data_IF_130384347272
#
_entry.id   IF_130384347272
#
_cell.length_a   1.000
_cell.length_b   1.000
_cell.length_c   1.000
_cell.angle_alpha   90.00
_cell.angle_beta   90.00
_cell.angle_gamma   90.00
#
_symmetry.space_group_name_H-M   'P 1'
#
loop_
_entity.id
_entity.type
_entity.pdbx_description
1 polymer ?
#
# COMPACT_ATOMS: atom_id res chain seq x y z
N UNK A 1 5.15 -21.93 14.28
CA UNK A 1 3.46 -21.21 14.45
C UNK A 1 3.33 -21.06 12.72
N UNK A 2 1.99 -21.41 12.46
CA UNK A 2 1.06 -21.61 11.72
C UNK A 2 1.24 -20.44 10.49
N UNK A 3 1.28 -20.40 9.22
CA UNK A 3 1.31 -19.35 8.74
C UNK A 3 0.45 -18.23 8.55
N UNK A 4 -0.74 -18.53 8.98
CA UNK A 4 -1.51 -17.65 8.96
C UNK A 4 -1.40 -16.37 10.28
N UNK A 5 -0.95 -17.15 11.42
CA UNK A 5 -0.72 -16.23 12.49
C UNK A 5 0.70 -15.41 12.25
N UNK A 6 1.86 -16.13 11.74
CA UNK A 6 2.97 -15.27 10.82
C UNK A 6 2.47 -14.11 10.37
N UNK A 7 2.05 -14.36 8.84
CA UNK A 7 1.56 -13.26 8.32
C UNK A 7 0.35 -12.35 9.14
N UNK A 8 -0.34 -12.70 9.69
CA UNK A 8 -1.01 -11.89 10.94
C UNK A 8 -0.13 -10.90 11.84
N UNK A 9 0.65 -11.46 12.36
CA UNK A 9 1.38 -10.67 13.09
C UNK A 9 2.40 -9.37 12.45
N UNK A 10 2.79 -10.10 11.06
CA UNK A 10 3.32 -9.14 10.39
C UNK A 10 2.41 -8.10 9.48
N UNK A 11 1.20 -8.44 9.55
CA UNK A 11 0.45 -7.11 9.19
C UNK A 11 0.11 -6.35 9.88
N UNK A 12 0.28 -6.26 11.43
CA UNK A 12 0.49 -5.16 12.83
C UNK A 12 1.68 -4.55 12.53
N UNK A 13 2.77 -4.56 11.54
CA UNK A 13 3.58 -3.76 11.91
C UNK A 13 3.36 -2.78 10.33
N UNK A 14 2.35 -3.15 9.73
CA UNK A 14 2.42 -2.50 8.40
C UNK A 14 1.87 -0.92 8.64
N UNK A 15 0.75 -0.93 9.38
CA UNK A 15 -0.01 0.47 9.72
C UNK A 15 1.48 1.48 10.48
N UNK A 16 2.50 0.78 11.46
CA UNK A 16 3.04 1.75 11.73
C UNK A 16 4.07 2.24 10.71
N UNK A 17 4.20 1.76 9.97
CA UNK A 17 5.15 1.98 8.63
C UNK A 17 4.58 3.07 7.95
N UNK A 18 3.30 3.06 7.46
CA UNK A 18 2.49 3.44 6.92
C UNK A 18 2.09 5.41 7.62
N UNK A 19 1.92 4.37 8.70
CA UNK A 19 1.33 6.16 9.20
C UNK A 19 2.58 6.78 9.50
N UNK A 20 3.76 6.53 10.28
CA UNK A 20 4.86 7.71 10.06
C UNK A 20 5.29 7.65 8.54
N UNK A 21 5.77 7.19 7.73
CA UNK A 21 5.04 7.32 6.26
C UNK A 21 4.48 8.77 5.51
N UNK A 22 3.12 8.81 6.51
CA UNK A 22 2.26 9.67 5.83
C UNK A 22 2.82 11.14 6.77
N UNK A 23 3.09 10.73 7.77
CA UNK A 23 3.93 12.27 8.82
C UNK A 23 5.10 12.97 8.11
N UNK A 24 5.92 11.61 7.48
CA UNK A 24 7.10 12.26 7.02
C UNK A 24 6.64 12.91 5.49
N UNK A 25 5.76 12.21 4.34
CA UNK A 25 5.56 12.38 3.61
C UNK A 25 4.43 14.21 3.46
N UNK A 26 3.63 14.20 4.48
CA UNK A 26 3.29 15.76 4.77
C UNK A 26 4.42 16.64 5.20
N UNK A 27 5.51 16.10 6.04
CA UNK A 27 6.34 17.17 6.12
C UNK A 27 7.12 17.72 4.87
N UNK A 28 7.46 17.07 4.23
CA UNK A 28 8.04 17.52 2.31
C UNK A 28 7.20 18.29 1.73
N UNK A 29 5.61 17.53 1.99
CA UNK A 29 4.96 17.93 0.47
C UNK A 29 4.39 19.37 0.88
N UNK A 30 4.49 19.74 1.78
CA UNK A 30 4.08 21.37 2.51
C UNK A 30 5.08 22.31 1.56
N UNK A 31 6.33 22.04 1.04
CA UNK A 31 7.14 22.37 0.57
C UNK A 31 7.41 22.03 -1.23
N UNK A 32 6.87 21.24 -1.55
CA UNK A 32 7.22 20.73 -2.72
C UNK A 32 5.98 20.28 -3.69
N UNK A 33 5.43 20.11 -4.68
CA UNK A 33 4.42 19.33 -5.56
C UNK A 33 4.23 17.91 -5.40
N UNK A 34 2.98 17.56 -5.26
CA UNK A 34 2.64 16.28 -4.70
C UNK A 34 3.21 15.23 -6.07
N UNK A 35 3.36 15.38 -7.57
CA UNK A 35 4.14 14.58 -8.75
C UNK A 35 5.89 14.33 -7.95
N UNK A 36 6.44 15.55 -7.68
CA UNK A 36 7.76 15.70 -7.17
C UNK A 36 8.27 14.56 -5.67
N UNK A 37 7.01 14.80 -4.47
CA UNK A 37 7.64 13.81 -3.85
C UNK A 37 6.97 12.51 -3.97
N UNK A 38 6.13 12.26 -4.69
CA UNK A 38 5.61 10.92 -4.66
C UNK A 38 7.03 10.28 -6.35
N UNK A 39 7.28 10.82 -6.93
CA UNK A 39 8.82 10.93 -7.65
C UNK A 39 10.21 10.51 -7.15
N UNK A 40 10.84 11.13 -5.86
CA UNK A 40 11.37 11.18 -4.74
C UNK A 40 11.41 9.62 -4.09
N UNK A 41 9.96 10.16 -3.47
CA UNK A 41 9.63 8.88 -2.33
C UNK A 41 9.64 7.21 -3.25
N UNK A 42 9.33 7.51 -4.74
CA UNK A 42 9.41 6.17 -5.55
C UNK A 42 11.12 5.85 -6.11
N UNK A 43 12.09 6.70 -6.31
CA UNK A 43 13.20 6.77 -6.62
C UNK A 43 13.49 5.79 -5.11
N UNK A 44 14.00 6.75 -4.40
CA UNK A 44 14.56 6.73 -3.35
C UNK A 44 13.95 4.51 -2.52
N UNK A 45 12.87 5.02 -2.42
CA UNK A 45 12.14 3.25 -1.70
C UNK A 45 12.63 2.17 -2.95
N UNK A 46 12.80 2.57 -4.39
CA UNK A 46 13.42 1.19 -5.18
C UNK A 46 14.43 1.29 -5.19
N UNK A 47 15.44 2.31 -5.25
CA UNK A 47 17.17 1.87 -4.86
C UNK A 47 17.45 0.85 -3.94
N UNK A 48 16.74 1.61 -2.71
CA UNK A 48 16.81 0.01 -1.29
C UNK A 48 16.95 -0.80 -1.55
N UNK A 49 15.24 -0.98 -2.05
CA UNK A 49 14.73 -2.50 -2.01
C UNK A 49 15.31 -3.36 -3.41
N UNK A 50 15.73 -2.67 -4.48
CA UNK A 50 16.39 -3.22 -5.46
C UNK A 50 17.88 -3.63 -5.45
N UNK A 51 18.68 -2.73 -4.42
CA UNK A 51 19.41 -3.17 -4.03
C UNK A 51 19.36 -4.44 -2.87
N UNK A 52 18.82 -4.57 -1.93
CA UNK A 52 18.40 -5.20 -1.25
C UNK A 52 18.22 -6.67 -2.25
N UNK A 53 17.28 -6.80 -2.68
CA UNK A 53 16.84 -7.77 -3.63
C UNK A 53 17.93 -8.23 -4.12
N UNK A 54 19.05 -7.23 -5.15
CA UNK A 54 19.69 -8.20 -5.90
C UNK A 54 20.85 -8.82 -5.55
N UNK A 55 21.02 -8.85 -3.77
CA UNK A 55 22.11 -9.26 -3.31
C UNK A 55 21.43 -10.64 -2.54
N UNK A 56 20.38 -10.49 -2.06
CA UNK A 56 19.68 -11.32 -1.37
C UNK A 56 19.20 -12.80 -2.16
N UNK A 57 18.83 -12.00 -3.23
CA UNK A 57 17.67 -12.80 -4.36
C UNK A 57 18.13 -13.16 -5.51
N UNK A 58 19.25 -12.34 -6.36
CA UNK A 58 19.74 -12.69 -7.64
C UNK A 58 19.04 -13.24 -8.67
N UNK A 59 18.62 -14.99 -8.22
CA UNK A 59 18.23 -15.70 -9.31
C UNK A 59 16.60 -15.31 -9.56
N UNK A 60 16.27 -15.06 -8.44
CA UNK A 60 14.72 -14.86 -8.47
C UNK A 60 14.12 -13.44 -8.84
N UNK A 61 14.99 -12.73 -8.81
CA UNK A 61 14.83 -11.11 -9.23
C UNK A 61 15.33 -11.24 -11.00
N UNK A 62 16.41 -11.66 -11.17
CA UNK A 62 16.05 -12.41 -12.77
C UNK A 62 15.64 -13.65 -13.73
N UNK A 63 14.98 -14.46 -12.81
CA UNK A 63 14.07 -15.81 -12.89
C UNK A 63 12.52 -15.14 -13.45
N UNK A 64 12.37 -13.73 -13.36
CA UNK A 64 11.13 -13.37 -13.03
C UNK A 64 10.50 -13.87 -14.68
N UNK A 65 9.13 -14.54 -15.09
CA UNK A 65 8.46 -15.09 -16.37
C UNK A 65 7.79 -13.62 -16.76
N UNK A 66 8.01 -13.32 -17.78
CA UNK A 66 7.01 -12.29 -18.26
C UNK A 66 5.67 -11.89 -17.80
N UNK A 67 4.81 -13.34 -17.35
CA UNK A 67 3.63 -13.40 -16.85
C UNK A 67 3.58 -12.41 -15.93
N UNK A 68 4.55 -13.08 -14.65
CA UNK A 68 4.64 -12.73 -13.04
C UNK A 68 4.82 -10.98 -13.40
N UNK A 69 6.05 -10.81 -14.34
CA UNK A 69 5.75 -9.07 -14.50
C UNK A 69 4.98 -8.29 -15.03
N UNK A 70 4.12 -9.03 -16.04
CA UNK A 70 2.97 -8.22 -16.39
C UNK A 70 2.13 -7.98 -15.03
N UNK A 71 1.85 -8.76 -14.25
CA UNK A 71 0.95 -8.54 -12.92
C UNK A 71 1.98 -7.47 -12.16
N UNK A 72 2.96 -7.66 -11.93
CA UNK A 72 3.91 -6.65 -10.92
C UNK A 72 3.80 -5.40 -11.44
N UNK A 73 4.02 -5.62 -12.81
CA UNK A 73 3.99 -4.00 -13.82
C UNK A 73 2.68 -3.08 -13.65
N UNK A 74 1.74 -4.04 -13.53
CA UNK A 74 0.01 -3.38 -13.54
C UNK A 74 0.14 -2.79 -11.60
N UNK A 75 0.35 -3.43 -10.63
CA UNK A 75 0.15 -3.33 -9.48
C UNK A 75 1.23 -2.27 -9.31
N UNK A 76 2.52 -1.74 -10.25
CA UNK A 76 2.98 -0.80 -10.13
C UNK A 76 2.64 0.49 -10.87
N UNK A 77 1.97 0.48 -11.80
CA UNK A 77 0.83 1.40 -11.97
C UNK A 77 0.20 1.59 -11.48
N UNK A 78 -0.68 0.89 -10.88
CA UNK A 78 -1.79 1.67 -9.89
C UNK A 78 -1.68 2.09 -8.64
N UNK A 79 -0.49 1.34 -8.18
CA UNK A 79 -0.19 1.62 -6.71
C UNK A 79 0.59 3.35 -6.60
N UNK A 80 1.09 3.20 -7.85
CA UNK A 80 2.36 4.66 -7.47
C UNK A 80 2.15 5.67 -7.85
N UNK A 81 2.05 5.83 -9.38
CA UNK A 81 0.26 6.74 -10.48
C UNK A 81 -0.29 7.23 -9.83
N UNK A 82 -1.42 6.23 -9.84
CA UNK A 82 -2.68 5.82 -8.93
C UNK A 82 -2.76 6.32 -7.79
N UNK A 83 -2.67 5.09 -6.60
CA UNK A 83 -2.72 5.47 -5.30
C UNK A 83 -1.88 6.14 -4.70
N UNK A 84 -0.99 6.21 -4.47
CA UNK A 84 -0.14 7.18 -4.34
C UNK A 84 0.51 8.65 -4.37
N UNK A 85 0.40 9.09 -6.17
CA UNK A 85 0.36 10.27 -6.32
C UNK A 85 -1.27 10.60 -5.83
N UNK A 86 -2.14 10.26 -5.88
CA UNK A 86 -3.90 10.48 -5.55
C UNK A 86 -3.62 10.99 -3.75
N UNK A 87 -3.28 9.66 -3.03
CA UNK A 87 -3.05 9.94 -1.64
C UNK A 87 -1.75 11.55 -1.13
N UNK A 88 -0.77 11.34 -1.92
CA UNK A 88 0.34 12.73 -1.78
C UNK A 88 -0.87 13.70 -1.77
N UNK A 89 -0.90 14.27 -3.03
CA UNK A 89 -2.56 15.01 -3.61
C UNK A 89 -3.55 15.12 -2.50
N UNK A 90 -3.89 14.30 -2.13
CA UNK A 90 -4.78 14.69 -0.29
C UNK A 90 -3.92 14.58 0.24
N UNK A 91 -3.47 14.17 1.09
CA UNK A 91 -2.01 14.79 2.46
C UNK A 91 -1.67 16.13 1.84
N UNK A 92 -1.58 16.77 0.88
CA UNK A 92 -1.09 17.71 0.83
C UNK A 92 -2.00 18.85 0.38
N UNK A 93 -3.49 18.47 0.44
CA UNK A 93 -4.56 19.79 0.43
C UNK A 93 -4.74 19.74 1.65
N UNK A 94 -5.21 18.70 2.30
CA UNK A 94 -6.14 17.95 3.12
C UNK A 94 -5.38 18.27 4.82
N UNK A 95 -4.74 17.93 4.38
CA UNK A 95 -3.40 17.44 5.53
C UNK A 95 -4.12 16.02 5.87
N UNK A 96 -3.14 15.24 7.00
CA UNK A 96 -3.23 13.93 7.24
C UNK A 96 -4.26 13.66 7.79
N UNK A 97 -5.06 14.74 9.36
CA UNK A 97 -6.09 14.22 9.63
C UNK A 97 -7.23 14.01 9.04
N UNK A 98 -7.10 14.60 7.91
CA UNK A 98 -8.66 14.56 7.24
C UNK A 98 -8.42 13.06 5.86
N UNK A 99 -7.42 13.18 5.39
CA UNK A 99 -6.76 12.63 3.85
C UNK A 99 -6.60 10.43 4.36
N UNK A 100 -6.03 10.62 5.88
CA UNK A 100 -5.64 9.19 6.12
C UNK A 100 -7.06 8.61 6.70
N UNK A 101 -8.37 9.28 7.62
CA UNK A 101 -9.09 8.57 7.50
C UNK A 101 -10.42 8.09 6.32
N UNK A 102 -10.54 8.84 5.36
CA UNK A 102 -10.63 8.66 4.22
C UNK A 102 -9.86 7.36 3.21
N UNK A 103 -8.58 7.55 3.14
CA UNK A 103 -7.86 6.48 2.99
C UNK A 103 -8.13 5.24 3.97
N UNK A 104 -8.50 5.23 4.89
CA UNK A 104 -9.06 3.83 5.88
C UNK A 104 -10.14 3.51 4.89
N UNK A 105 -11.14 3.55 3.98
CA UNK A 105 -11.93 3.02 3.32
C UNK A 105 -11.45 1.47 2.78
N UNK A 106 -10.10 1.71 2.58
CA UNK A 106 -9.62 0.77 1.40
C UNK A 106 -10.13 -0.76 1.70
N UNK A 107 -10.35 -1.09 3.02
CA UNK A 107 -10.91 -2.42 3.62
C UNK A 107 -12.24 -2.82 2.81
N UNK A 108 -12.79 -1.89 2.33
CA UNK A 108 -14.23 -2.11 2.03
C UNK A 108 -14.19 -2.39 0.44
N UNK A 109 -13.09 -1.36 0.18
CA UNK A 109 -12.46 -1.79 -1.70
C UNK A 109 -12.31 -2.94 -1.92
N UNK A 110 -11.11 -3.51 -1.18
CA UNK A 110 -10.43 -4.75 -1.25
C UNK A 110 -11.46 -6.09 -0.95
N UNK A 111 -12.18 -5.75 -0.13
CA UNK A 111 -13.01 -6.86 0.55
C UNK A 111 -14.33 -7.59 -0.72
N UNK A 112 -14.69 -6.03 -1.19
CA UNK A 112 -15.50 -5.94 -2.57
C UNK A 112 -14.24 -6.63 -3.84
N UNK A 113 -13.30 -5.98 -4.14
CA UNK A 113 -12.48 -6.92 -4.90
C UNK A 113 -12.06 -8.12 -5.38
N UNK A 114 -11.79 -8.84 -3.76
CA UNK A 114 -11.37 -10.06 -3.36
C UNK A 114 -12.99 -10.80 -3.39
N UNK A 115 -14.07 -10.56 -3.40
CA UNK A 115 -15.46 -11.07 -3.64
C UNK A 115 -15.34 -11.55 -5.15
N UNK A 116 -15.40 -10.45 -5.58
CA UNK A 116 -15.82 -10.45 -7.35
C UNK A 116 -14.97 -10.79 -7.65
N UNK A 117 -13.67 -10.34 -7.80
CA UNK A 117 -12.10 -10.79 -9.20
C UNK A 117 -11.97 -12.08 -8.12
N UNK A 118 -11.17 -12.63 -7.05
CA UNK A 118 -10.88 -13.60 -5.99
C UNK A 118 -11.96 -14.95 -6.39
N UNK A 119 -12.65 -14.64 -6.27
CA UNK A 119 -14.07 -15.56 -5.83
C UNK A 119 -13.92 -15.97 -4.21
N UNK A 120 -13.33 -15.00 -3.40
CA UNK A 120 -13.12 -15.24 -1.91
C UNK A 120 -14.69 -14.66 -1.19
N UNK A 121 -14.81 -15.96 -0.21
CA UNK A 121 -16.43 -16.12 0.61
C UNK A 121 -16.25 -14.53 1.75
N UNK A 122 -17.32 -13.75 1.44
CA UNK A 122 -17.49 -13.35 2.44
C UNK A 122 -18.21 -13.45 3.42
N UNK A 123 -18.16 -14.05 4.63
CA UNK A 123 -18.67 -14.43 5.91
C UNK A 123 -18.68 -13.04 6.70
N UNK A 124 -20.38 -13.26 7.42
CA UNK A 124 -20.52 -12.59 8.65
C UNK A 124 -19.71 -11.96 9.50
N UNK A 125 -18.58 -12.93 10.18
CA UNK A 125 -17.29 -12.16 10.91
C UNK A 125 -16.67 -11.11 10.34
N UNK A 126 -16.27 -11.98 8.65
CA UNK A 126 -15.49 -10.47 7.87
C UNK A 126 -15.91 -9.22 7.78
N UNK A 127 -17.30 -9.50 7.39
CA UNK A 127 -18.27 -8.15 6.86
C UNK A 127 -18.30 -7.35 8.43
N UNK A 128 -18.93 -7.96 9.34
CA UNK A 128 -18.63 -7.11 10.95
C UNK A 128 -17.86 -6.07 10.95
N UNK A 129 -16.81 -7.17 11.16
CA UNK A 129 -15.32 -6.82 11.42
C UNK A 129 -14.87 -5.50 10.21
N UNK A 130 -14.70 -5.57 8.93
CA UNK A 130 -14.46 -4.61 8.18
C UNK A 130 -15.44 -3.53 8.27
N UNK A 131 -16.44 -3.50 8.48
CA UNK A 131 -17.39 -2.18 8.93
C UNK A 131 -17.08 -1.89 10.34
N UNK A 132 -17.35 -2.49 11.37
CA UNK A 132 -16.25 -1.76 12.51
C UNK A 132 -15.33 -0.84 12.26
N UNK A 133 -14.19 -1.50 11.61
CA UNK A 133 -12.83 -1.12 11.64
C UNK A 133 -13.05 0.36 11.21
N UNK A 134 -13.96 0.47 9.60
CA UNK A 134 -14.41 1.75 9.09
C UNK A 134 -15.04 2.69 9.96
N UNK A 135 -16.19 2.37 10.30
CA UNK A 135 -17.15 2.81 11.43
C UNK A 135 -16.40 3.62 12.32
N UNK A 136 -15.35 3.12 12.81
CA UNK A 136 -14.59 3.61 13.83
C UNK A 136 -13.09 4.72 13.40
N UNK A 137 -12.85 4.49 12.42
CA UNK A 137 -12.05 6.00 11.88
C UNK A 137 -12.41 7.13 11.92
#
# INVERSE_FOLDING_TARGET
MSPELTGGLIALLVPLCFGTGTVLARAGLVHIPAGAGNFVSLVTGWLLIASITAVLYPDALFGITLGTFGWLAMIGVVNFPGGRFLNFVSIKYLGILRANPILAMAPIVSAFEGVVFLGEQLNWAIAIGTLMAVSGI
#
